data_IF_328273268273
#
_entry.id   IF_328273268273
#
_cell.length_a   1.000
_cell.length_b   1.000
_cell.length_c   1.000
_cell.angle_alpha   90.00
_cell.angle_beta   90.00
_cell.angle_gamma   90.00
#
_symmetry.space_group_name_H-M   'P 1'
#
loop_
_entity.id
_entity.type
_entity.pdbx_description
1 polymer ?
#
# COMPACT_ATOMS: atom_id res chain seq x y z
N UNK A 1 21.33 -5.50 6.03
CA UNK A 1 20.44 -3.98 6.12
C UNK A 1 19.11 -4.35 5.53
N UNK A 2 18.55 -5.23 4.36
CA UNK A 2 17.49 -5.67 3.75
C UNK A 2 16.69 -6.32 4.64
N UNK A 3 16.82 -7.04 5.35
CA UNK A 3 15.82 -8.16 6.54
C UNK A 3 15.61 -7.43 7.14
N UNK A 4 15.79 -6.04 7.81
CA UNK A 4 14.81 -5.07 8.85
C UNK A 4 13.87 -4.14 8.36
N UNK A 5 14.16 -4.04 6.76
CA UNK A 5 12.90 -3.34 6.41
C UNK A 5 11.99 -4.47 6.16
N UNK A 6 12.10 -5.62 5.41
CA UNK A 6 11.25 -6.89 5.40
C UNK A 6 10.26 -7.15 6.86
N UNK A 7 10.81 -7.11 7.85
CA UNK A 7 10.76 -7.39 9.12
C UNK A 7 8.87 -6.52 9.74
N UNK A 8 9.02 -5.23 9.19
CA UNK A 8 8.16 -4.11 9.94
C UNK A 8 7.37 -3.55 8.62
N UNK A 9 7.43 -3.96 7.23
CA UNK A 9 7.45 -3.05 6.01
C UNK A 9 6.21 -1.74 6.56
N UNK A 10 5.11 -1.83 7.34
CA UNK A 10 4.20 -0.67 7.61
C UNK A 10 4.73 0.55 8.50
N UNK A 11 5.68 -0.12 9.43
CA UNK A 11 6.41 0.80 10.05
C UNK A 11 7.00 1.91 9.78
N UNK A 12 8.13 1.14 8.21
CA UNK A 12 8.90 1.72 7.18
C UNK A 12 8.56 3.05 6.93
N UNK A 13 7.19 2.23 6.39
CA UNK A 13 6.42 3.49 5.03
C UNK A 13 6.09 4.47 6.30
N UNK A 14 5.41 4.70 7.18
CA UNK A 14 5.01 5.31 7.87
C UNK A 14 6.18 6.46 8.72
N UNK A 15 7.18 5.67 9.57
CA UNK A 15 8.43 6.66 9.88
C UNK A 15 9.01 7.40 9.01
N UNK A 16 9.30 6.69 7.30
CA UNK A 16 9.93 7.77 6.19
C UNK A 16 8.69 8.64 6.37
N UNK A 17 7.66 8.59 6.03
CA UNK A 17 6.73 9.61 5.51
C UNK A 17 6.57 10.28 7.02
N UNK A 18 6.75 10.41 7.46
CA UNK A 18 6.56 11.11 8.89
C UNK A 18 7.79 12.00 8.49
N UNK A 19 9.02 11.05 8.45
CA UNK A 19 10.71 11.88 8.53
C UNK A 19 9.99 12.68 6.85
N UNK A 20 9.61 12.50 6.19
CA UNK A 20 9.21 13.18 4.65
C UNK A 20 8.40 14.80 5.26
N UNK A 21 7.08 14.08 5.63
CA UNK A 21 6.57 15.23 6.25
C UNK A 21 7.15 16.49 7.35
N UNK A 22 8.10 15.72 8.28
CA UNK A 22 9.13 16.66 9.06
C UNK A 22 9.93 17.94 8.15
N UNK A 23 10.79 17.00 7.27
CA UNK A 23 11.29 17.63 6.50
C UNK A 23 10.42 18.81 5.60
N UNK A 24 9.65 18.46 5.22
CA UNK A 24 8.38 19.21 4.44
C UNK A 24 8.12 20.27 5.57
N UNK A 25 7.88 20.02 6.78
CA UNK A 25 7.60 20.94 7.83
C UNK A 25 8.77 22.01 7.66
N UNK A 26 9.70 21.63 8.30
CA UNK A 26 10.73 22.64 8.45
C UNK A 26 11.38 23.22 7.10
N UNK A 27 11.10 22.81 5.82
CA UNK A 27 11.43 23.51 4.51
C UNK A 27 10.32 24.48 4.09
N UNK A 28 8.88 24.71 4.93
CA UNK A 28 7.73 25.49 4.52
C UNK A 28 8.40 26.52 6.27
N UNK A 29 8.45 26.00 7.10
CA UNK A 29 9.30 26.70 8.24
C UNK A 29 9.92 28.09 7.72
N UNK A 30 11.04 27.81 7.13
CA UNK A 30 12.31 28.45 5.85
C UNK A 30 11.89 29.52 5.18
N UNK A 31 10.28 29.17 4.59
CA UNK A 31 9.56 30.10 3.69
C UNK A 31 9.82 29.96 1.91
N UNK A 32 10.33 28.34 1.85
CA UNK A 32 11.14 28.62 0.56
C UNK A 32 9.65 27.38 0.17
N UNK A 33 8.14 26.88 0.51
CA UNK A 33 7.38 26.44 -0.09
C UNK A 33 6.08 27.20 -0.20
N UNK A 34 5.84 28.10 -0.94
CA UNK A 34 4.24 29.00 -0.65
C UNK A 34 3.11 28.15 -0.53
N UNK A 35 2.52 27.82 0.84
CA UNK A 35 1.22 26.98 0.72
C UNK A 35 -0.32 27.76 -0.34
N UNK A 36 -0.77 26.61 -1.30
CA UNK A 36 -1.72 27.83 -2.12
C UNK A 36 -3.01 27.73 -1.24
N UNK A 37 -3.65 28.67 -1.57
CA UNK A 37 -4.58 29.14 -0.35
C UNK A 37 -5.68 28.88 -1.33
N UNK A 38 -5.40 27.53 -1.74
CA UNK A 38 -6.63 27.27 -3.13
C UNK A 38 -7.67 26.05 -2.74
N UNK A 39 -9.10 25.90 -3.03
CA UNK A 39 -9.91 25.30 -3.49
C UNK A 39 -9.75 23.45 -3.84
N UNK A 40 -8.61 23.71 -4.83
CA UNK A 40 -7.65 21.91 -4.95
C UNK A 40 -6.85 21.67 -4.03
N UNK A 41 -6.85 21.66 -2.99
CA UNK A 41 -6.46 20.96 -1.67
C UNK A 41 -7.25 20.47 -1.47
N UNK A 42 -8.80 20.86 -1.26
CA UNK A 42 -9.37 20.06 -1.07
C UNK A 42 -10.30 18.68 -1.75
N UNK A 43 -10.40 19.31 -3.21
CA UNK A 43 -10.13 18.27 -4.51
C UNK A 43 -9.15 17.41 -4.33
N UNK A 44 -7.98 17.38 -3.87
CA UNK A 44 -6.77 16.53 -3.80
C UNK A 44 -6.44 15.79 -2.89
N UNK A 45 -7.33 15.80 -1.58
CA UNK A 45 -7.74 15.37 -1.17
C UNK A 45 -8.74 14.01 -1.58
N UNK A 46 -9.43 14.68 -1.95
CA UNK A 46 -10.62 13.85 -2.30
C UNK A 46 -10.42 12.73 -3.45
N UNK A 47 -9.42 13.41 -4.55
CA UNK A 47 -8.84 12.40 -5.48
C UNK A 47 -7.74 11.49 -4.81
N UNK A 48 -7.17 11.76 -3.81
CA UNK A 48 -6.12 10.84 -3.13
C UNK A 48 -7.05 9.70 -2.10
N UNK A 49 -8.20 9.96 -1.50
CA UNK A 49 -9.13 9.39 -1.13
C UNK A 49 -9.71 8.00 -1.89
N UNK A 50 -9.89 8.72 -2.92
CA UNK A 50 -11.00 8.19 -3.89
C UNK A 50 -9.56 6.98 -4.53
N UNK A 51 -8.66 7.37 -5.18
CA UNK A 51 -7.60 6.63 -5.78
C UNK A 51 -6.90 5.78 -4.58
N UNK A 52 -6.83 6.45 -2.94
CA UNK A 52 -6.36 4.80 -2.06
C UNK A 52 -7.40 3.52 -1.70
N UNK A 53 -9.11 4.35 -1.94
CA UNK A 53 -9.60 3.38 -1.70
C UNK A 53 -9.79 2.47 -3.35
N UNK A 54 -9.82 2.57 -4.27
CA UNK A 54 -9.95 1.79 -5.68
C UNK A 54 -8.71 1.00 -5.47
N UNK A 55 -7.52 1.62 -5.08
CA UNK A 55 -5.94 0.40 -5.37
C UNK A 55 -6.40 -0.07 -3.98
N UNK A 56 -6.64 -0.12 -2.75
CA UNK A 56 -7.24 -1.59 -1.90
C UNK A 56 -8.24 -2.06 -2.67
N UNK A 57 -9.41 -1.95 -2.77
CA UNK A 57 -10.26 -2.69 -4.05
C UNK A 57 -9.60 -3.53 -5.29
N UNK A 58 -8.59 -3.16 -5.65
CA UNK A 58 -7.87 -3.41 -6.48
C UNK A 58 -7.05 -4.83 -5.73
N UNK A 59 -6.57 -4.69 -4.88
CA UNK A 59 -5.51 -5.31 -4.11
C UNK A 59 -6.35 -6.40 -3.41
N UNK A 60 -7.29 -6.01 -2.83
CA UNK A 60 -8.37 -6.89 -2.21
C UNK A 60 -8.60 -7.86 -3.06
N UNK A 61 -9.18 -7.77 -4.55
CA UNK A 61 -9.38 -8.67 -5.77
C UNK A 61 -8.37 -9.39 -6.11
N UNK A 62 -7.27 -8.92 -6.09
CA UNK A 62 -6.35 -9.87 -6.58
C UNK A 62 -5.82 -10.82 -5.67
N UNK A 63 -6.18 -10.58 -3.95
CA UNK A 63 -5.92 -11.30 -2.68
C UNK A 63 -6.83 -12.78 -2.74
N UNK A 64 -8.06 -12.06 -3.10
CA UNK A 64 -9.37 -13.22 -3.54
C UNK A 64 -8.91 -14.49 -4.12
N UNK A 65 -8.26 -13.77 -5.70
CA UNK A 65 -7.99 -14.35 -7.03
C UNK A 65 -6.85 -15.64 -6.18
N UNK A 66 -5.83 -15.25 -5.56
CA UNK A 66 -4.73 -15.95 -5.01
C UNK A 66 -5.17 -16.77 -3.54
N UNK A 67 -6.36 -16.73 -2.74
CA UNK A 67 -7.00 -17.46 -2.14
C UNK A 67 -7.44 -18.45 -2.68
N UNK A 68 -8.56 -18.05 -3.63
CA UNK A 68 -9.02 -18.85 -4.92
C UNK A 68 -8.24 -20.03 -5.09
N UNK A 69 -7.22 -19.90 -5.83
CA UNK A 69 -6.48 -20.78 -6.48
C UNK A 69 -5.84 -21.09 -5.37
N UNK A 70 -5.34 -21.39 -4.11
CA UNK A 70 -4.29 -22.09 -3.07
C UNK A 70 -5.88 -23.05 -2.41
N UNK A 71 -6.87 -22.38 -2.28
CA UNK A 71 -8.39 -23.51 -2.37
C UNK A 71 -8.58 -24.53 -2.98
N UNK A 72 -8.27 -24.49 -4.47
CA UNK A 72 -8.29 -25.03 -5.51
C UNK A 72 -7.47 -26.09 -5.32
N UNK A 73 -6.29 -25.73 -5.00
CA UNK A 73 -4.92 -26.56 -5.16
C UNK A 73 -5.44 -27.99 -3.86
N UNK A 74 -5.61 -27.26 -2.79
CA UNK A 74 -5.68 -28.23 -1.56
C UNK A 74 -7.02 -29.55 -2.17
N UNK A 75 -7.71 -29.27 -3.02
CA UNK A 75 -8.47 -30.55 -3.20
C UNK A 75 -8.38 -31.00 -4.36
N UNK A 76 -7.28 -31.08 -4.99
CA UNK A 76 -6.43 -31.62 -5.75
C UNK A 76 -5.19 -32.81 -5.01
N UNK A 77 -4.73 -32.48 -3.65
CA UNK A 77 -3.70 -33.29 -3.38
C UNK A 77 -3.84 -34.93 -2.94
N UNK A 78 -5.18 -35.22 -3.26
CA UNK A 78 -5.79 -36.74 -3.75
C UNK A 78 -5.10 -37.68 -5.08
N UNK A 79 -4.12 -36.75 -5.99
CA UNK A 79 -4.39 -37.54 -7.11
C UNK A 79 -2.84 -37.29 -7.63
N UNK A 80 -1.72 -37.79 -7.25
CA UNK A 80 -0.32 -38.05 -8.25
C UNK A 80 0.53 -37.18 -7.74
N UNK A 81 1.84 -37.15 -7.44
CA UNK A 81 2.57 -36.14 -6.91
C UNK A 81 3.65 -35.87 -8.01
N UNK A 82 3.48 -36.01 -9.47
CA UNK A 82 4.83 -36.24 -10.29
C UNK A 82 4.81 -35.05 -11.35
N UNK A 83 3.72 -33.73 -11.03
CA UNK A 83 3.67 -33.10 -12.25
C UNK A 83 3.27 -31.35 -10.92
N UNK A 84 3.93 -31.17 -10.06
CA UNK A 84 3.42 -30.26 -9.51
C UNK A 84 4.11 -28.80 -9.97
N UNK A 85 3.14 -28.10 -10.73
CA UNK A 85 3.97 -27.09 -11.36
C UNK A 85 4.11 -25.76 -10.37
N UNK A 86 5.30 -24.79 -10.69
CA UNK A 86 5.89 -24.18 -10.18
C UNK A 86 4.44 -23.10 -8.89
N UNK A 87 3.61 -22.94 -9.66
CA UNK A 87 2.70 -22.64 -8.71
C UNK A 87 2.13 -22.86 -7.51
N UNK A 88 1.95 -24.60 -7.61
CA UNK A 88 1.46 -25.40 -6.70
C UNK A 88 2.28 -25.19 -5.28
N UNK A 89 3.92 -25.45 -6.18
CA UNK A 89 5.09 -24.57 -5.12
C UNK A 89 5.43 -23.52 -4.42
N UNK A 90 4.55 -22.82 -4.99
CA UNK A 90 4.54 -21.61 -4.12
C UNK A 90 3.25 -21.23 -3.39
N UNK A 91 1.98 -22.06 -3.47
CA UNK A 91 0.99 -22.09 -2.70
C UNK A 91 1.22 -22.96 -0.91
N UNK A 92 2.24 -23.79 -1.47
CA UNK A 92 2.36 -24.60 0.38
C UNK A 92 3.96 -24.37 0.46
N UNK A 93 4.85 -23.46 0.13
CA UNK A 93 6.20 -22.84 0.43
C UNK A 93 5.18 -21.72 1.93
N UNK A 94 6.46 -20.92 2.62
CA UNK A 94 5.74 -20.11 3.24
C UNK A 94 5.54 -18.21 2.97
N UNK A 95 6.33 -18.60 1.36
CA UNK A 95 6.23 -17.43 0.55
C UNK A 95 4.76 -17.00 0.58
N UNK A 96 3.75 -17.81 0.35
CA UNK A 96 2.29 -17.60 0.01
C UNK A 96 2.09 -16.73 1.00
N UNK A 97 2.27 -17.35 2.43
CA UNK A 97 1.86 -16.83 3.60
C UNK A 97 2.53 -15.15 3.78
N UNK A 98 3.69 -15.35 3.40
CA UNK A 98 4.34 -13.74 3.30
C UNK A 98 3.76 -12.65 2.79
N UNK A 99 3.53 -13.23 1.13
CA UNK A 99 2.72 -12.09 0.49
C UNK A 99 1.36 -11.99 0.96
N UNK A 100 0.55 -13.46 1.78
CA UNK A 100 -0.67 -12.45 1.55
C UNK A 100 -0.47 -11.76 2.76
N UNK A 101 0.15 -11.94 3.58
CA UNK A 101 0.36 -10.81 4.75
C UNK A 101 0.77 -9.25 4.74
N UNK A 102 1.49 -9.76 3.56
CA UNK A 102 2.28 -7.79 2.43
C UNK A 102 1.14 -7.47 2.63
N UNK A 103 0.36 -8.19 1.08
CA UNK A 103 -1.43 -7.59 0.40
C UNK A 103 -2.02 -6.90 1.63
N UNK A 104 -2.34 -8.18 2.30
CA UNK A 104 -3.40 -7.72 3.82
C UNK A 104 -2.55 -6.13 4.34
N UNK A 105 -1.58 -5.89 4.70
CA UNK A 105 -1.18 -4.99 5.10
C UNK A 105 -1.08 -3.84 4.39
N UNK A 106 -0.97 -3.74 3.24
CA UNK A 106 -1.11 -2.55 1.88
C UNK A 106 -2.26 -2.37 1.84
N UNK A 107 -3.33 -3.08 1.86
CA UNK A 107 -4.94 -3.08 1.54
C UNK A 107 -5.17 -1.90 3.28
N UNK A 108 -5.17 -2.55 4.28
CA UNK A 108 -5.65 -2.05 5.13
C UNK A 108 -4.85 -0.48 5.73
N UNK A 109 -3.54 -0.16 5.17
CA UNK A 109 -2.39 0.97 4.90
C UNK A 109 -3.98 2.27 4.11
N UNK A 110 -4.02 1.14 3.04
CA UNK A 110 -4.87 2.58 1.98
C UNK A 110 -6.08 2.51 2.14
N UNK A 111 -6.92 1.26 2.89
CA UNK A 111 -8.07 1.82 3.25
C UNK A 111 -8.01 3.06 4.34
N UNK A 112 -7.04 2.96 5.30
CA UNK A 112 -6.90 3.65 6.34
C UNK A 112 -6.69 4.89 5.97
N UNK A 113 -5.93 5.19 5.30
CA UNK A 113 -5.73 6.67 4.72
C UNK A 113 -6.25 7.74 3.58
N UNK A 114 -8.24 6.63 3.08
CA UNK A 114 -8.83 6.80 2.01
C UNK A 114 -9.42 7.59 3.49
N UNK A 115 -10.19 6.32 4.67
CA UNK A 115 -10.97 6.95 5.52
C UNK A 115 -10.63 8.23 6.43
N UNK A 116 -9.15 8.13 6.37
CA UNK A 116 -8.73 9.51 7.04
C UNK A 116 -9.09 10.79 6.06
N UNK A 117 -8.54 10.82 4.97
CA UNK A 117 -9.04 11.97 4.45
C UNK A 117 -10.29 12.21 3.75
N UNK A 118 -10.75 10.89 3.85
CA UNK A 118 -12.45 11.54 4.11
C UNK A 118 -12.49 12.14 5.24
N UNK A 119 -12.35 11.74 6.39
CA UNK A 119 -12.35 12.34 7.73
C UNK A 119 -11.97 13.48 7.47
N UNK A 120 -11.21 13.77 7.06
CA UNK A 120 -10.39 15.36 7.18
C UNK A 120 -11.32 15.93 6.52
N UNK A 121 -11.43 15.60 5.44
CA UNK A 121 -12.39 16.45 4.45
C UNK A 121 -14.09 16.81 4.97
N UNK A 122 -14.45 16.14 6.09
CA UNK A 122 -15.76 16.30 6.95
C UNK A 122 -15.76 16.93 7.52
N UNK A 123 -14.49 17.10 8.63
CA UNK A 123 -14.45 17.47 9.95
C UNK A 123 -13.84 18.96 9.94
N UNK A 124 -12.85 19.36 9.15
CA UNK A 124 -11.82 20.37 9.06
C UNK A 124 -12.85 21.31 8.59
N UNK A 125 -12.52 22.60 8.81
CA UNK A 125 -13.61 24.25 8.46
C UNK A 125 -12.49 24.79 7.47
N UNK A 126 -12.93 25.31 6.75
CA UNK A 126 -11.81 26.17 5.46
C UNK A 126 -10.77 26.73 6.06
N UNK A 127 -10.90 27.43 7.70
CA UNK A 127 -9.53 27.94 7.99
C UNK A 127 -8.53 27.09 8.21
N UNK A 128 -8.47 25.35 8.21
CA UNK A 128 -7.45 24.34 8.28
C UNK A 128 -6.70 24.07 7.30
N UNK A 129 -6.54 24.45 5.89
CA UNK A 129 -5.77 24.46 4.50
C UNK A 129 -4.77 24.09 4.88
N UNK A 130 -3.87 24.61 5.88
CA UNK A 130 -2.44 24.27 5.82
C UNK A 130 -2.45 22.52 6.06
N UNK A 131 -3.11 22.19 7.17
CA UNK A 131 -3.27 20.65 7.92
C UNK A 131 -3.60 19.75 6.36
N UNK A 132 -4.37 20.24 5.70
CA UNK A 132 -4.92 19.37 4.57
C UNK A 132 -4.21 19.22 3.59
N UNK A 133 -3.44 20.20 3.27
CA UNK A 133 -2.09 20.19 2.61
C UNK A 133 -1.20 19.11 2.95
N UNK A 134 -0.39 19.49 4.32
CA UNK A 134 0.49 18.54 4.63
C UNK A 134 -0.22 16.81 4.60
N UNK A 135 -1.40 16.41 4.96
CA UNK A 135 -2.11 15.46 5.17
C UNK A 135 -1.96 15.22 3.63
N UNK A 136 -2.18 15.61 2.63
CA UNK A 136 -2.55 15.53 1.19
C UNK A 136 -0.89 14.77 0.32
N UNK A 137 0.40 15.68 0.86
CA UNK A 137 2.05 15.12 0.74
C UNK A 137 2.26 13.88 1.34
N UNK A 138 1.75 13.90 2.85
CA UNK A 138 1.59 12.77 3.50
C UNK A 138 0.98 11.27 2.73
N UNK A 139 -0.41 11.47 2.43
CA UNK A 139 -1.05 10.54 1.82
C UNK A 139 -0.49 9.83 0.45
N UNK A 140 -0.07 10.84 -0.26
CA UNK A 140 0.20 10.84 -1.45
C UNK A 140 1.60 9.90 -1.62
N UNK A 141 2.41 10.45 -0.53
CA UNK A 141 4.08 9.51 -0.12
C UNK A 141 3.50 8.05 0.28
N UNK A 142 2.65 7.78 1.36
CA UNK A 142 2.40 6.72 1.54
C UNK A 142 1.59 5.96 0.26
N UNK A 143 0.98 6.16 -0.91
CA UNK A 143 0.04 5.83 -1.53
C UNK A 143 1.63 5.23 -2.66
N UNK A 144 2.30 5.76 -3.09
CA UNK A 144 3.30 5.64 -3.93
C UNK A 144 4.00 4.52 -2.99
N UNK A 145 4.36 5.18 -2.14
CA UNK A 145 5.30 4.15 -1.22
C UNK A 145 4.71 2.44 -0.96
N UNK A 146 3.12 2.25 -0.72
CA UNK A 146 2.62 0.68 -0.96
C UNK A 146 2.53 0.38 -2.04
N UNK A 147 2.25 1.11 -3.36
CA UNK A 147 2.36 0.93 -4.74
C UNK A 147 3.68 0.34 -4.95
N UNK A 148 4.57 0.90 -4.99
CA UNK A 148 6.34 0.44 -5.21
C UNK A 148 6.29 -1.05 -4.66
N UNK A 149 6.03 -1.36 -3.06
CA UNK A 149 6.34 -2.51 -2.44
C UNK A 149 5.11 -3.65 -3.13
N UNK A 150 4.08 -3.09 -3.54
CA UNK A 150 2.90 -3.89 -4.07
C UNK A 150 3.86 -4.94 -5.21
N UNK A 151 4.29 -3.91 -6.56
CA UNK A 151 5.08 -4.34 -7.39
C UNK A 151 6.70 -4.84 -6.99
N UNK A 152 7.09 -4.68 -6.10
CA UNK A 152 8.37 -5.19 -5.93
C UNK A 152 7.64 -7.20 -5.24
N UNK A 153 6.85 -6.75 -4.45
CA UNK A 153 5.95 -8.85 -4.14
C UNK A 153 5.80 -8.97 -5.60
N UNK A 154 4.86 -8.33 -6.31
CA UNK A 154 4.64 -8.93 -7.73
C UNK A 154 6.22 -9.54 -8.67
N UNK A 155 7.64 -8.24 -8.64
CA UNK A 155 8.34 -8.67 -9.39
C UNK A 155 9.07 -9.98 -8.76
N UNK A 156 8.84 -10.29 -7.77
CA UNK A 156 9.68 -11.72 -6.47
C UNK A 156 8.81 -12.40 -7.20
N UNK A 157 7.13 -12.79 -7.19
CA UNK A 157 6.42 -14.13 -7.44
C UNK A 157 6.79 -14.19 -8.98
N UNK A 158 7.12 -12.97 -9.76
CA UNK A 158 7.30 -13.22 -11.48
C UNK A 158 8.57 -13.68 -11.66
N UNK A 159 9.80 -13.53 -10.71
CA UNK A 159 11.08 -13.69 -10.67
C UNK A 159 10.82 -15.10 -10.35
N UNK A 160 10.56 -15.73 -9.18
CA UNK A 160 10.41 -17.10 -8.86
C UNK A 160 9.95 -18.32 -9.93
N UNK A 161 8.74 -17.81 -10.84
CA UNK A 161 8.18 -17.89 -12.11
C UNK A 161 9.53 -18.22 -12.93
N UNK A 162 9.89 -17.05 -13.12
CA UNK A 162 11.03 -17.09 -13.99
C UNK A 162 12.68 -18.18 -14.23
N UNK A 163 12.71 -18.78 -12.95
CA UNK A 163 13.74 -19.68 -12.87
C UNK A 163 13.51 -20.84 -13.33
N UNK A 164 12.88 -21.30 -13.98
CA UNK A 164 12.32 -22.05 -15.34
C UNK A 164 13.04 -21.98 -16.48
#
# INVERSE_FOLDING_TARGET
MIDLYFRKPLLWDYLLATLLCIIIFVINNIGWIFIPVNQNIWSMASDLSTTSLTLAGFIITLLTILITFKSGYRIKKGSKVEDETVFELFFTTNLYFETVKHLKNCIKSLVFISVLGYSLKLFLNDCAHKYIYFFNIFGLIVVILTLLRSLMILTKIIDLQKLE
#
